data_IF_121481910819
#
_entry.id   IF_121481910819
#
_cell.length_a   1.000
_cell.length_b   1.000
_cell.length_c   1.000
_cell.angle_alpha   90.00
_cell.angle_beta   90.00
_cell.angle_gamma   90.00
#
_symmetry.space_group_name_H-M   'P 1'
#
loop_
_entity.id
_entity.type
_entity.pdbx_description
1 polymer ?
#
# COMPACT_ATOMS: atom_id res chain seq x y z
N UNK A 1 5.04 27.54 -11.06
CA UNK A 1 4.28 26.32 -9.97
C UNK A 1 4.58 27.00 -8.49
N UNK A 2 3.61 27.01 -7.62
CA UNK A 2 3.41 27.25 -6.34
C UNK A 2 4.91 26.72 -5.74
N UNK A 3 5.90 25.38 -6.23
CA UNK A 3 6.57 24.84 -5.55
C UNK A 3 7.63 25.61 -6.15
N UNK A 4 7.97 26.53 -7.42
CA UNK A 4 8.89 26.93 -7.99
C UNK A 4 8.98 28.28 -7.33
N UNK A 5 7.36 28.82 -6.68
CA UNK A 5 7.78 30.60 -6.55
C UNK A 5 8.04 30.53 -5.28
N UNK A 6 7.51 29.77 -3.61
CA UNK A 6 8.05 29.45 -2.17
C UNK A 6 9.13 28.97 -1.81
N UNK A 7 9.56 29.02 -0.87
CA UNK A 7 10.96 27.85 -0.15
C UNK A 7 10.33 27.20 0.26
N UNK A 8 10.99 26.02 -0.25
CA UNK A 8 10.63 24.35 -0.01
C UNK A 8 9.38 23.82 1.59
N UNK A 9 9.99 24.56 2.37
CA UNK A 9 9.56 24.96 3.63
C UNK A 9 8.05 25.00 3.77
N UNK A 10 7.56 26.38 3.06
CA UNK A 10 6.40 27.15 3.25
C UNK A 10 5.07 26.17 1.83
N UNK A 11 5.90 25.05 0.92
CA UNK A 11 5.28 24.76 -0.13
C UNK A 11 4.92 23.61 0.41
N UNK A 12 5.42 23.28 1.73
CA UNK A 12 5.17 21.57 2.56
C UNK A 12 4.23 21.77 3.41
N UNK A 13 4.25 22.83 4.04
CA UNK A 13 3.22 23.65 4.93
C UNK A 13 2.17 23.50 4.55
N UNK A 14 1.80 24.42 3.43
CA UNK A 14 0.69 24.49 2.14
C UNK A 14 -0.02 23.29 2.01
N UNK A 15 0.79 22.09 1.09
CA UNK A 15 0.20 20.99 0.75
C UNK A 15 0.00 20.20 1.93
N UNK A 16 0.31 20.49 3.10
CA UNK A 16 -0.03 19.59 4.15
C UNK A 16 -1.62 19.99 4.65
N UNK A 17 -1.86 21.57 4.71
CA UNK A 17 -2.71 22.59 5.24
C UNK A 17 -3.77 22.19 4.34
N UNK A 18 -3.51 21.81 3.01
CA UNK A 18 -4.50 21.70 1.63
C UNK A 18 -5.00 20.15 2.02
N UNK A 19 -4.32 19.48 1.85
CA UNK A 19 -4.58 17.62 2.22
C UNK A 19 -5.17 17.74 3.47
N UNK A 20 -4.95 18.32 4.80
CA UNK A 20 -5.91 17.90 5.76
C UNK A 20 -7.22 18.67 5.65
N UNK A 21 -7.36 19.90 4.88
CA UNK A 21 -8.54 20.07 4.84
C UNK A 21 -9.27 18.85 3.93
N UNK A 22 -8.72 18.72 2.81
CA UNK A 22 -9.72 18.05 2.08
C UNK A 22 -9.74 16.44 2.61
N UNK A 23 -8.94 16.06 3.88
CA UNK A 23 -9.21 15.25 4.70
C UNK A 23 -10.78 14.98 5.23
N UNK A 24 -10.58 17.04 6.20
CA UNK A 24 -11.69 16.87 7.21
C UNK A 24 -13.23 16.85 6.47
N UNK A 25 -13.11 17.42 5.04
CA UNK A 25 -14.20 17.77 4.14
C UNK A 25 -14.71 16.68 4.02
N UNK A 26 -14.13 15.53 2.76
CA UNK A 26 -14.70 14.62 2.57
C UNK A 26 -14.64 13.45 3.83
N UNK A 27 -13.43 13.20 4.85
CA UNK A 27 -13.39 11.88 5.51
C UNK A 27 -14.26 12.47 6.86
N UNK A 28 -14.42 13.70 7.18
CA UNK A 28 -14.97 14.52 8.57
C UNK A 28 -16.62 14.57 7.89
N UNK A 29 -16.55 15.73 7.07
CA UNK A 29 -17.65 16.01 7.13
C UNK A 29 -19.02 15.10 5.79
N UNK A 30 -18.67 14.14 5.46
CA UNK A 30 -19.09 13.77 4.16
C UNK A 30 -18.97 12.39 4.20
N UNK A 31 -18.00 11.60 4.72
CA UNK A 31 -17.77 10.13 4.67
C UNK A 31 -18.45 9.78 6.64
N UNK A 32 -18.33 10.55 7.12
CA UNK A 32 -18.90 10.28 8.88
C UNK A 32 -20.23 9.48 8.74
N UNK A 33 -21.12 10.89 8.19
CA UNK A 33 -22.77 10.39 8.28
C UNK A 33 -22.89 9.03 8.05
N UNK A 34 -21.99 8.44 6.28
CA UNK A 34 -22.43 6.94 6.10
C UNK A 34 -21.91 6.30 7.00
N UNK A 35 -20.68 6.82 7.47
CA UNK A 35 -20.20 5.36 9.13
C UNK A 35 -20.97 5.34 10.00
N UNK A 36 -21.29 6.28 10.35
CA UNK A 36 -22.46 6.62 11.69
C UNK A 36 -23.77 5.67 10.96
N UNK A 37 -24.38 5.57 9.70
CA UNK A 37 -25.51 5.58 9.53
C UNK A 37 -25.17 4.18 9.09
N UNK A 38 -23.73 3.45 8.73
CA UNK A 38 -23.96 2.26 8.79
C UNK A 38 -23.64 1.25 10.11
N UNK A 39 -23.37 2.33 11.18
CA UNK A 39 -22.91 1.49 12.20
C UNK A 39 -24.04 1.34 12.89
N UNK A 40 -24.95 1.97 12.53
CA UNK A 40 -26.25 2.07 13.36
C UNK A 40 -27.36 1.49 12.92
N UNK A 41 -27.57 0.52 11.30
CA UNK A 41 -28.36 0.05 11.04
C UNK A 41 -27.38 -1.18 10.45
N UNK A 42 -27.51 -2.46 11.08
CA UNK A 42 -26.44 -3.43 11.00
C UNK A 42 -27.09 -4.31 9.83
N UNK A 43 -28.02 -3.74 9.14
CA UNK A 43 -28.94 -5.03 8.25
C UNK A 43 -28.39 -4.90 6.93
N UNK A 44 -28.15 -6.26 6.28
CA UNK A 44 -27.35 -6.61 5.38
C UNK A 44 -27.64 -5.78 3.81
N UNK A 45 -29.07 -5.55 3.69
CA UNK A 45 -29.88 -4.47 2.33
C UNK A 45 -29.00 -3.07 2.61
N UNK A 46 -28.62 -2.35 3.90
CA UNK A 46 -28.36 -1.13 4.25
C UNK A 46 -26.89 -0.94 4.05
N UNK A 47 -26.00 -2.25 4.59
CA UNK A 47 -24.49 -2.32 4.46
C UNK A 47 -23.83 -2.63 2.93
N UNK A 48 -24.88 -2.86 2.28
CA UNK A 48 -24.84 -3.08 0.70
C UNK A 48 -25.08 -2.02 -0.08
N UNK A 49 -26.01 -1.21 0.16
CA UNK A 49 -26.08 -0.01 -0.47
C UNK A 49 -25.41 0.84 -0.32
N UNK A 50 -24.47 1.24 1.16
CA UNK A 50 -23.78 1.93 1.79
C UNK A 50 -22.21 2.40 0.99
N UNK A 51 -22.28 0.33 0.89
CA UNK A 51 -20.46 0.09 0.87
C UNK A 51 -20.15 1.17 -0.53
N UNK A 52 -20.86 1.02 -1.61
CA UNK A 52 -20.32 1.56 -2.97
C UNK A 52 -20.32 3.02 -2.61
N UNK A 53 -21.02 3.90 -1.93
CA UNK A 53 -21.22 5.34 -1.49
C UNK A 53 -20.01 5.47 -0.91
N UNK A 54 -19.85 4.71 0.29
CA UNK A 54 -18.08 4.76 0.97
C UNK A 54 -17.47 4.77 0.64
N UNK A 55 -16.83 4.12 -0.40
CA UNK A 55 -15.58 3.56 -1.72
C UNK A 55 -15.76 4.75 -2.79
N UNK A 56 -17.48 5.14 -3.42
CA UNK A 56 -17.04 6.17 -4.03
C UNK A 56 -16.50 8.00 -3.00
N UNK A 57 -16.73 8.26 -2.11
CA UNK A 57 -16.59 8.89 -1.10
C UNK A 57 -15.27 8.94 -0.73
N UNK A 58 -14.49 7.82 -1.07
CA UNK A 58 -13.44 7.50 -0.73
C UNK A 58 -12.40 7.70 -2.15
N UNK A 59 -12.46 7.51 -3.01
CA UNK A 59 -12.27 7.60 -3.96
C UNK A 59 -12.21 9.25 -4.81
N UNK A 60 -13.60 10.10 -4.69
CA UNK A 60 -13.26 11.51 -4.16
C UNK A 60 -12.27 11.89 -3.69
N UNK A 61 -11.92 11.34 -1.97
CA UNK A 61 -10.96 12.17 -1.37
C UNK A 61 -9.30 12.00 -1.92
N UNK A 62 -9.24 10.71 -2.72
CA UNK A 62 -8.05 10.47 -3.71
C UNK A 62 -7.94 11.26 -4.53
N UNK A 63 -8.97 11.86 -5.48
CA UNK A 63 -8.81 12.46 -6.94
C UNK A 63 -8.67 13.63 -6.21
N UNK A 64 -9.18 14.16 -4.98
CA UNK A 64 -8.43 15.77 -4.29
C UNK A 64 -7.50 15.62 -4.51
N UNK A 65 -6.60 14.75 -3.12
CA UNK A 65 -5.26 15.03 -3.10
C UNK A 65 -4.29 14.86 -4.27
N UNK A 66 -5.27 14.16 -5.16
CA UNK A 66 -4.23 13.63 -6.57
C UNK A 66 -3.82 15.60 -7.35
N UNK A 67 -5.03 15.86 -7.42
CA UNK A 67 -5.19 17.56 -8.07
C UNK A 67 -4.47 18.16 -7.17
N UNK A 68 -4.58 17.96 -5.44
CA UNK A 68 -3.87 19.24 -5.15
C UNK A 68 -2.61 19.00 -5.31
N UNK A 69 -1.73 17.71 -5.31
CA UNK A 69 -0.53 17.21 -5.30
C UNK A 69 -0.09 17.89 -6.30
N UNK A 70 -0.70 17.72 -7.71
CA UNK A 70 -0.74 18.00 -8.63
C UNK A 70 -0.19 19.67 -8.99
N UNK A 71 -1.11 20.18 -8.44
CA UNK A 71 -1.61 21.78 -8.57
C UNK A 71 -0.32 22.63 -7.94
N UNK A 72 -0.12 21.45 -6.60
CA UNK A 72 1.30 21.80 -5.65
C UNK A 72 2.62 21.75 -6.01
N UNK A 73 2.97 20.72 -7.39
CA UNK A 73 4.03 20.16 -7.62
C UNK A 73 4.62 19.89 -9.39
N UNK A 74 3.45 19.21 -9.53
CA UNK A 74 3.63 18.69 -10.99
C UNK A 74 4.20 17.58 -11.30
N UNK A 75 4.23 16.33 -10.41
CA UNK A 75 5.01 15.46 -10.63
C UNK A 75 4.84 14.69 -11.42
N UNK A 76 6.97 14.79 -12.10
CA UNK A 76 7.12 14.18 -13.20
C UNK A 76 8.06 12.81 -12.84
N UNK A 77 7.26 12.07 -12.17
CA UNK A 77 7.98 10.92 -11.90
C UNK A 77 8.40 9.66 -12.96
N UNK A 78 9.68 9.26 -13.16
CA UNK A 78 10.18 8.51 -13.96
C UNK A 78 9.35 7.03 -13.75
N UNK A 79 8.15 7.18 -14.35
CA UNK A 79 7.28 6.19 -14.41
C UNK A 79 7.85 5.09 -15.52
N UNK A 80 7.91 3.93 -15.13
CA UNK A 80 8.53 2.75 -16.13
C UNK A 80 6.78 1.73 -15.47
N UNK A 81 5.95 1.94 -16.17
CA UNK A 81 4.45 1.18 -16.15
C UNK A 81 4.12 0.05 -17.30
N UNK A 82 4.32 -0.95 -17.15
CA UNK A 82 3.87 -2.22 -18.17
C UNK A 82 3.02 -2.82 -17.62
N UNK A 83 2.19 -2.47 -16.54
CA UNK A 83 0.94 -3.45 -16.32
C UNK A 83 -0.05 -3.10 -17.33
N UNK A 84 -1.02 -4.18 -17.56
CA UNK A 84 -2.57 -4.18 -17.85
C UNK A 84 -2.96 -4.45 -17.10
N UNK A 85 -4.29 -3.70 -16.32
CA UNK A 85 -4.97 -3.12 -15.57
C UNK A 85 -6.48 -3.35 -15.74
N UNK A 86 -7.32 -4.19 -15.71
CA UNK A 86 -8.74 -4.07 -15.68
C UNK A 86 -9.32 -3.61 -14.37
N UNK A 87 -10.17 -2.47 -14.11
CA UNK A 87 -11.00 -2.47 -13.11
C UNK A 87 -11.75 -3.36 -12.39
N UNK A 88 -12.42 -4.15 -13.20
CA UNK A 88 -13.34 -5.31 -12.98
C UNK A 88 -12.77 -6.18 -12.39
N UNK A 89 -11.32 -6.54 -12.34
CA UNK A 89 -10.78 -7.61 -11.84
C UNK A 89 -9.82 -7.67 -10.57
N UNK A 90 -10.01 -8.70 -9.79
CA UNK A 90 -9.04 -8.63 -8.33
C UNK A 90 -7.95 -8.38 -9.00
N UNK A 91 -6.63 -7.59 -7.67
CA UNK A 91 -5.18 -7.81 -8.06
C UNK A 91 -4.53 -8.28 -6.82
N UNK A 92 -3.80 -8.75 -6.47
CA UNK A 92 -2.76 -8.54 -5.46
C UNK A 92 -1.63 -7.86 -5.54
N UNK A 93 -1.81 -6.79 -4.92
CA UNK A 93 -0.52 -5.89 -5.07
C UNK A 93 0.70 -5.90 -3.98
N UNK A 94 1.84 -6.45 -4.26
CA UNK A 94 3.04 -6.18 -4.11
C UNK A 94 4.12 -4.67 -3.75
N UNK A 95 4.30 -4.04 -2.81
CA UNK A 95 5.22 -3.09 -2.88
C UNK A 95 6.21 -3.17 -1.70
N UNK A 96 7.55 -2.38 -1.81
CA UNK A 96 8.30 -1.78 -0.85
C UNK A 96 7.87 -1.25 0.27
N UNK A 97 8.48 -0.74 1.44
CA UNK A 97 7.44 0.24 1.95
C UNK A 97 8.73 0.94 2.60
N UNK A 98 8.76 2.62 2.13
CA UNK A 98 9.42 3.54 2.67
C UNK A 98 9.16 4.50 3.48
N UNK A 99 7.73 5.17 3.00
CA UNK A 99 7.38 6.09 3.71
C UNK A 99 6.38 5.87 4.10
N UNK A 100 5.20 6.88 4.74
CA UNK A 100 3.64 7.29 4.24
C UNK A 100 3.37 7.53 3.64
N UNK A 101 4.32 8.14 2.65
CA UNK A 101 3.32 8.71 1.18
C UNK A 101 3.14 7.44 0.60
N UNK A 102 3.99 6.85 0.53
CA UNK A 102 3.63 5.29 -0.39
C UNK A 102 2.45 4.88 -0.22
N UNK A 103 1.04 5.11 0.28
CA UNK A 103 0.07 5.07 0.33
C UNK A 103 -0.58 5.69 -0.82
N UNK A 104 -0.27 7.19 -0.16
CA UNK A 104 -0.36 8.16 -1.35
C UNK A 104 -0.74 8.24 -2.78
N UNK A 105 0.87 7.62 -3.00
CA UNK A 105 1.33 7.18 -4.27
C UNK A 105 0.52 5.90 -4.92
N UNK A 106 0.30 5.09 -4.09
CA UNK A 106 -0.59 3.60 -4.79
C UNK A 106 -1.59 4.29 -5.22
N UNK A 107 -2.25 5.24 -4.04
CA UNK A 107 -3.26 5.23 -4.49
C UNK A 107 -3.96 6.28 -5.24
N UNK A 108 -2.86 7.70 -6.15
CA UNK A 108 -2.69 8.04 -6.83
C UNK A 108 -2.46 7.19 -8.45
N UNK A 109 -1.01 5.97 -8.20
CA UNK A 109 -1.31 5.24 -9.13
C UNK A 109 -2.37 4.09 -9.88
N UNK A 110 -2.70 3.59 -8.73
CA UNK A 110 -4.01 3.08 -8.94
C UNK A 110 -5.45 3.60 -9.36
N UNK A 111 -5.66 4.89 -8.91
CA UNK A 111 -7.23 5.20 -8.95
C UNK A 111 -7.39 5.11 -10.56
N UNK A 112 -8.49 4.76 -10.58
CA UNK A 112 -9.33 4.60 -11.74
C UNK A 112 -8.68 3.19 -12.90
N UNK A 113 -7.44 2.80 -12.41
CA UNK A 113 -7.05 1.75 -13.24
C UNK A 113 -7.24 -0.27 -12.35
N UNK A 114 -7.77 0.33 -10.63
CA UNK A 114 -7.84 -0.93 -10.15
C UNK A 114 -9.07 -0.16 -9.86
N UNK A 115 -10.10 -1.73 -8.85
CA UNK A 115 -10.84 -1.47 -7.80
C UNK A 115 -10.30 -0.99 -6.34
N UNK A 116 -10.87 -0.08 -5.78
CA UNK A 116 -10.31 0.88 -4.63
C UNK A 116 -9.35 -0.39 -3.69
N UNK A 117 -7.96 0.47 -3.58
CA UNK A 117 -6.95 -0.28 -2.96
C UNK A 117 -7.31 -0.66 -1.60
N UNK A 118 -7.25 -1.94 -0.75
CA UNK A 118 -7.23 -1.96 0.53
C UNK A 118 -5.79 -3.05 1.41
N UNK A 119 -5.59 -1.73 2.65
CA UNK A 119 -5.19 -2.31 3.45
C UNK A 119 -4.95 -3.10 4.56
N UNK A 120 -3.57 -4.21 4.79
CA UNK A 120 -3.76 -5.20 5.91
C UNK A 120 -3.39 -3.84 7.03
N UNK A 121 -3.87 -3.29 7.96
CA UNK A 121 -3.93 -2.30 8.90
C UNK A 121 -3.20 -2.67 10.11
N UNK A 122 -2.45 -1.81 11.22
CA UNK A 122 -2.56 -2.68 12.29
C UNK A 122 -3.71 -1.92 13.04
N UNK A 123 -3.86 -3.22 14.04
CA UNK A 123 -4.96 -2.76 14.73
C UNK A 123 -5.10 -0.93 15.85
N UNK A 124 -3.91 -0.37 15.93
CA UNK A 124 -4.03 0.39 16.56
C UNK A 124 -4.08 1.79 15.47
N UNK A 125 -4.32 1.37 14.34
CA UNK A 125 -5.07 2.80 13.80
C UNK A 125 -5.87 3.19 13.65
N UNK A 126 -7.05 1.72 13.99
CA UNK A 126 -8.37 2.26 14.36
C UNK A 126 -8.90 3.49 15.23
N UNK A 127 -7.91 3.99 16.13
CA UNK A 127 -7.36 5.26 17.29
C UNK A 127 -7.32 5.69 16.46
N UNK A 128 -6.90 6.32 15.55
CA UNK A 128 -6.63 7.95 14.47
C UNK A 128 -8.05 8.37 13.94
N UNK A 129 -8.23 9.19 14.46
CA UNK A 129 -9.59 10.04 14.27
C UNK A 129 -9.72 9.81 12.90
N UNK A 130 -10.98 10.26 12.35
CA UNK A 130 -11.47 10.00 11.28
C UNK A 130 -10.92 9.07 10.01
N UNK A 131 -9.30 8.42 10.40
CA UNK A 131 -8.69 7.51 9.17
C UNK A 131 -8.90 5.48 9.40
N UNK A 132 -9.02 5.78 10.77
CA UNK A 132 -9.30 4.16 11.77
C UNK A 132 -10.36 4.38 11.10
N UNK A 133 -11.75 5.02 11.44
CA UNK A 133 -13.17 5.12 10.50
C UNK A 133 -13.55 4.70 9.51
N UNK A 134 -12.64 5.59 8.66
CA UNK A 134 -12.87 5.44 7.46
C UNK A 134 -12.56 4.39 6.74
N UNK A 135 -11.22 3.45 7.28
CA UNK A 135 -10.94 2.16 6.90
C UNK A 135 -11.60 0.96 7.42
N UNK A 136 -12.28 1.12 8.41
CA UNK A 136 -12.97 0.15 9.13
C UNK A 136 -14.23 0.14 8.27
N UNK A 137 -15.11 1.41 7.47
CA UNK A 137 -15.95 1.56 7.14
C UNK A 137 -15.59 1.06 5.55
N UNK A 138 -14.44 0.97 5.13
CA UNK A 138 -14.01 0.72 3.60
C UNK A 138 -13.40 -0.69 3.94
N UNK A 139 -13.73 -1.53 4.99
CA UNK A 139 -14.17 -2.82 5.10
C UNK A 139 -12.37 -3.45 4.97
N UNK A 140 -10.77 -2.72 5.18
CA UNK A 140 -9.93 -2.84 5.50
C UNK A 140 -9.79 -3.44 6.74
N UNK A 141 -9.06 -5.06 6.94
CA UNK A 141 -8.79 -5.76 8.40
C UNK A 141 -7.47 -5.13 8.39
N UNK A 142 -7.97 -4.72 10.22
CA UNK A 142 -7.31 -4.91 11.13
C UNK A 142 -6.42 -5.48 11.66
N UNK A 143 -5.10 -6.01 11.88
CA UNK A 143 -4.47 -7.29 12.12
C UNK A 143 -3.64 -6.74 13.50
N UNK A 144 -3.69 -7.66 14.48
CA UNK A 144 -3.28 -8.21 15.98
C UNK A 144 -1.78 -8.25 15.98
N UNK A 145 -1.33 -8.71 14.89
CA UNK A 145 0.36 -8.80 15.20
C UNK A 145 0.81 -9.14 16.38
N UNK A 146 0.47 -10.16 17.14
CA UNK A 146 1.03 -10.96 18.33
C UNK A 146 2.50 -10.76 18.19
N UNK A 147 3.40 -11.19 19.45
CA UNK A 147 4.75 -11.24 19.25
C UNK A 147 5.26 -12.57 19.40
N UNK A 148 6.12 -12.92 19.48
CA UNK A 148 6.61 -14.32 19.42
C UNK A 148 6.42 -15.04 21.09
N UNK A 149 6.65 -14.00 21.82
CA UNK A 149 6.22 -14.62 23.38
C UNK A 149 5.07 -14.14 23.50
N UNK A 150 3.86 -13.38 22.99
CA UNK A 150 2.62 -14.06 23.05
C UNK A 150 2.09 -14.93 22.81
N UNK A 151 2.53 -15.15 21.25
CA UNK A 151 2.25 -16.58 20.77
C UNK A 151 2.60 -18.01 21.09
N UNK A 152 3.81 -17.83 22.09
CA UNK A 152 4.15 -18.76 22.64
C UNK A 152 3.61 -19.26 24.29
N UNK A 153 3.40 -18.05 25.12
CA UNK A 153 2.49 -18.07 25.91
C UNK A 153 0.96 -18.25 25.43
N UNK A 154 0.59 -18.08 24.34
CA UNK A 154 -1.16 -18.61 23.90
C UNK A 154 -0.93 -18.71 22.73
N UNK A 155 -0.97 -20.12 22.25
CA UNK A 155 -0.93 -20.62 21.00
C UNK A 155 -1.96 -20.25 19.99
N UNK A 156 -3.03 -19.95 20.45
CA UNK A 156 -4.35 -19.64 19.84
C UNK A 156 -4.57 -18.45 19.18
N UNK A 157 -3.27 -17.78 19.48
CA UNK A 157 -3.16 -16.29 19.24
C UNK A 157 -2.77 -16.31 17.85
N UNK A 158 -1.66 -17.44 17.44
CA UNK A 158 -1.19 -17.50 15.99
C UNK A 158 -2.58 -17.73 14.69
N UNK A 159 -3.73 -17.95 14.79
CA UNK A 159 -5.12 -18.36 13.96
C UNK A 159 -5.62 -17.18 14.18
N UNK A 160 -5.32 -16.09 15.04
CA UNK A 160 -6.51 -15.11 15.09
C UNK A 160 -6.23 -14.26 13.49
N UNK A 161 -5.18 -13.70 13.34
CA UNK A 161 -4.67 -13.35 12.48
C UNK A 161 -5.42 -14.03 11.08
N UNK A 162 -5.36 -15.09 10.67
CA UNK A 162 -5.67 -15.94 9.81
C UNK A 162 -7.17 -15.40 9.52
N UNK A 163 -8.41 -16.13 10.98
CA UNK A 163 -9.67 -15.69 10.38
C UNK A 163 -9.43 -14.71 9.89
N UNK A 164 -9.06 -13.62 10.68
CA UNK A 164 -9.44 -12.17 10.38
C UNK A 164 -9.40 -11.89 8.45
N UNK A 165 -7.98 -12.82 8.00
CA UNK A 165 -7.44 -12.71 6.63
C UNK A 165 -8.83 -13.20 5.85
N UNK A 166 -9.58 -14.52 6.07
CA UNK A 166 -10.29 -15.67 5.82
C UNK A 166 -11.28 -14.71 5.33
N UNK A 167 -12.08 -14.33 6.87
CA UNK A 167 -13.49 -13.19 6.62
C UNK A 167 -13.80 -12.34 6.30
N UNK A 168 -12.29 -11.46 5.99
CA UNK A 168 -12.38 -10.60 4.75
C UNK A 168 -12.27 -10.96 3.35
N UNK A 169 -11.80 -12.16 2.90
CA UNK A 169 -11.82 -13.14 1.59
C UNK A 169 -12.73 -13.52 1.53
N UNK A 170 -13.44 -14.60 2.47
CA UNK A 170 -14.79 -14.64 2.06
C UNK A 170 -15.71 -13.40 1.36
N UNK A 171 -15.95 -12.46 2.75
CA UNK A 171 -16.79 -11.07 2.09
C UNK A 171 -16.57 -10.55 0.31
N UNK A 172 -15.08 -10.90 -0.04
CA UNK A 172 -14.75 -10.18 -1.36
C UNK A 172 -14.55 -11.51 -2.21
N UNK A 173 -14.97 -12.58 -2.26
CA UNK A 173 -15.04 -14.01 -3.27
C UNK A 173 -15.67 -14.05 -4.60
N UNK A 174 -16.54 -12.87 -4.30
CA UNK A 174 -17.11 -12.33 -5.78
C UNK A 174 -17.47 -10.95 -5.89
N UNK A 175 -16.45 -10.09 -5.58
CA UNK A 175 -16.55 -8.43 -5.56
C UNK A 175 -15.48 -8.46 -6.27
N UNK A 176 -14.83 -7.84 -6.87
CA UNK A 176 -13.28 -7.12 -7.57
C UNK A 176 -13.17 -6.42 -6.34
N UNK A 177 -11.42 -6.70 -5.90
CA UNK A 177 -10.63 -5.80 -4.58
C UNK A 177 -9.44 -5.78 -5.38
N UNK A 178 -8.65 -4.78 -4.83
CA UNK A 178 -7.30 -4.89 -4.87
C UNK A 178 -6.53 -4.55 -3.74
N UNK A 179 -5.88 -5.94 -3.12
CA UNK A 179 -5.45 -6.06 -1.38
C UNK A 179 -3.67 -5.64 -1.87
N UNK A 180 -3.45 -4.85 -1.25
CA UNK A 180 -2.55 -4.23 -1.00
C UNK A 180 -1.73 -4.82 0.27
N UNK A 181 -0.40 -5.58 -0.18
CA UNK A 181 0.32 -5.74 0.83
C UNK A 181 1.90 -5.06 0.98
N UNK A 182 2.12 -4.82 1.66
CA UNK A 182 3.86 -4.07 2.28
C UNK A 182 4.74 -5.64 2.79
N UNK A 183 4.95 -6.37 1.89
CA UNK A 183 5.57 -7.35 2.60
C UNK A 183 6.82 -7.65 3.45
N UNK A 184 7.74 -6.17 4.05
CA UNK A 184 8.33 -5.85 4.61
C UNK A 184 7.35 -5.77 6.06
N UNK A 185 6.36 -5.55 6.01
CA UNK A 185 5.96 -5.35 7.13
C UNK A 185 5.99 -4.09 7.80
N UNK A 186 7.39 -3.30 7.76
CA UNK A 186 7.30 -1.91 8.49
C UNK A 186 8.20 -1.33 7.49
N UNK A 187 7.97 -0.22 7.70
CA UNK A 187 9.02 1.10 6.57
C UNK A 187 10.29 0.68 6.98
N UNK A 188 10.98 0.53 5.56
CA UNK A 188 12.45 0.32 5.64
C UNK A 188 12.88 1.85 6.73
N UNK A 189 14.56 1.15 6.85
CA UNK A 189 15.25 1.68 7.74
C UNK A 189 16.57 1.13 7.46
N UNK A 190 17.81 1.53 7.39
CA UNK A 190 19.06 0.88 7.37
C UNK A 190 19.43 0.14 8.71
N UNK A 191 19.04 0.82 9.74
CA UNK A 191 18.94 0.09 10.72
C UNK A 191 18.04 -0.97 11.27
N UNK A 192 16.96 -0.92 10.42
CA UNK A 192 16.40 -2.08 10.51
C UNK A 192 17.17 -3.55 9.54
N UNK A 193 17.49 -2.88 8.54
CA UNK A 193 17.78 -3.95 7.34
C UNK A 193 19.31 -4.58 8.13
N UNK A 194 20.14 -3.65 8.57
CA UNK A 194 21.05 -4.33 9.38
C UNK A 194 20.81 -4.70 10.37
N UNK A 195 19.89 -5.04 11.49
CA UNK A 195 19.02 -5.79 12.93
C UNK A 195 18.45 -6.97 11.93
N UNK A 196 17.91 -6.95 10.92
CA UNK A 196 17.50 -8.49 10.71
C UNK A 196 18.12 -9.16 9.79
N UNK A 197 19.82 -8.68 9.42
CA UNK A 197 20.14 -9.45 8.50
C UNK A 197 19.39 -9.98 7.34
N UNK A 198 18.96 -8.56 6.76
CA UNK A 198 18.39 -8.72 5.21
C UNK A 198 19.66 -9.43 4.21
N UNK A 199 19.17 -10.23 3.17
CA UNK A 199 20.41 -10.33 1.92
C UNK A 199 19.73 -9.05 1.01
N UNK A 200 18.96 -8.72 1.07
CA UNK A 200 19.03 -7.28 -0.14
C UNK A 200 19.50 -5.67 0.57
N UNK A 201 19.97 -5.29 -0.05
CA UNK A 201 20.98 -3.84 0.00
C UNK A 201 19.51 -2.74 0.29
N UNK A 202 18.62 -2.85 -0.18
CA UNK A 202 17.71 -1.95 -0.44
C UNK A 202 16.10 -2.19 0.10
N UNK A 203 16.48 -3.38 0.55
CA UNK A 203 15.06 -3.85 1.17
C UNK A 203 15.42 -4.80 2.44
N UNK A 204 14.23 -4.54 3.39
CA UNK A 204 14.13 -5.75 4.13
C UNK A 204 13.60 -7.27 4.06
N UNK A 205 13.52 -8.09 4.92
CA UNK A 205 13.32 -9.55 4.41
C UNK A 205 11.61 -9.07 4.50
N UNK A 206 11.42 -10.09 3.12
CA UNK A 206 9.53 -10.05 3.04
C UNK A 206 9.08 -11.16 4.15
N UNK A 207 7.73 -10.88 4.30
CA UNK A 207 7.10 -11.65 5.36
C UNK A 207 6.18 -12.34 4.90
N UNK A 208 6.21 -13.56 4.08
CA UNK A 208 5.40 -14.16 3.16
C UNK A 208 4.27 -14.45 3.45
N UNK A 209 3.89 -15.19 4.96
CA UNK A 209 2.68 -15.94 5.39
C UNK A 209 1.44 -15.62 5.19
N UNK A 210 1.55 -13.41 5.34
CA UNK A 210 0.01 -13.57 5.17
C UNK A 210 -0.68 -13.34 3.62
N UNK A 211 0.63 -13.03 2.94
CA UNK A 211 0.67 -13.48 1.43
C UNK A 211 -0.12 -14.54 1.08
N UNK A 212 0.78 -16.05 1.43
CA UNK A 212 0.18 -17.26 1.37
C UNK A 212 -1.04 -17.53 1.72
N UNK A 213 -1.60 -16.78 2.82
CA UNK A 213 -2.98 -17.08 3.22
C UNK A 213 -4.08 -16.01 2.76
N UNK A 214 -3.49 -15.33 2.13
CA UNK A 214 -4.40 -14.79 0.78
C UNK A 214 -4.67 -14.95 -0.55
N UNK A 215 -3.29 -15.82 -0.87
CA UNK A 215 -3.68 -16.34 -1.75
C UNK A 215 -4.38 -17.61 -1.65
N UNK A 216 -4.05 -18.95 -1.31
CA UNK A 216 -5.36 -19.83 -0.08
C UNK A 216 -6.09 -19.34 -0.17
N UNK A 217 -7.01 -18.41 0.31
CA UNK A 217 -8.33 -17.72 -0.06
C UNK A 217 -8.87 -17.45 -0.73
N UNK A 218 -8.43 -16.52 -2.28
CA UNK A 218 -8.76 -15.98 -3.14
C UNK A 218 -8.09 -16.00 -4.24
N UNK A 219 -6.97 -16.72 -4.17
CA UNK A 219 -5.69 -16.93 -5.25
C UNK A 219 -6.65 -17.43 -6.68
N UNK A 220 -7.49 -17.56 -6.97
CA UNK A 220 -8.46 -17.91 -7.90
C UNK A 220 -8.75 -16.92 -9.06
N UNK A 221 -9.44 -16.04 -8.09
CA UNK A 221 -9.90 -14.24 -8.17
C UNK A 221 -9.18 -13.65 -8.63
N UNK A 222 -7.74 -13.67 -8.34
CA UNK A 222 -6.96 -12.67 -8.66
C UNK A 222 -6.61 -12.85 -10.25
N UNK A 223 -6.63 -11.84 -11.17
CA UNK A 223 -5.75 -12.05 -12.36
C UNK A 223 -4.39 -12.16 -12.20
N UNK A 224 -3.53 -11.48 -11.53
CA UNK A 224 -2.33 -11.09 -11.55
C UNK A 224 -1.83 -10.06 -9.91
N UNK A 225 -0.17 -10.69 -9.63
CA UNK A 225 0.11 -10.19 -8.78
C UNK A 225 0.95 -8.70 -9.12
N UNK A 226 0.35 -7.12 -8.89
CA UNK A 226 0.33 -6.03 -9.25
C UNK A 226 2.11 -5.61 -8.23
N UNK A 227 3.01 -5.94 -9.14
CA UNK A 227 4.62 -5.70 -8.32
C UNK A 227 5.03 -4.26 -9.05
N UNK A 228 5.09 -3.84 -7.37
CA UNK A 228 5.52 -1.29 -7.30
C UNK A 228 6.89 -1.66 -7.05
N UNK A 229 7.58 -0.87 -7.26
CA UNK A 229 8.57 -0.71 -6.71
C UNK A 229 8.83 0.96 -6.62
N UNK A 230 8.91 1.68 -5.92
CA UNK A 230 9.11 2.80 -5.15
C UNK A 230 11.00 3.40 -4.71
N UNK A 231 11.60 4.09 -5.79
CA UNK A 231 12.41 4.58 -5.29
C UNK A 231 12.50 5.94 -5.00
N UNK A 232 12.36 6.14 -4.14
CA UNK A 232 12.42 8.10 -3.60
C UNK A 232 14.20 8.84 -3.93
N UNK A 233 13.61 10.02 -4.54
CA UNK A 233 15.08 10.69 -4.48
C UNK A 233 15.45 10.70 -3.10
N UNK A 234 17.08 10.77 -3.19
CA UNK A 234 17.82 11.34 -1.88
C UNK A 234 17.20 12.57 -1.17
N UNK A 235 16.78 12.40 -0.35
CA UNK A 235 16.25 13.51 0.81
C UNK A 235 17.37 13.59 1.86
N UNK A 236 17.66 14.99 2.09
CA UNK A 236 18.59 15.27 3.76
C UNK A 236 16.92 15.57 4.47
N UNK A 237 15.88 15.55 4.44
CA UNK A 237 14.73 15.97 5.45
C UNK A 237 13.86 14.26 5.35
N UNK A 238 13.63 14.10 6.32
CA UNK A 238 12.39 12.67 6.50
C UNK A 238 11.32 12.72 4.76
N UNK A 239 11.34 11.64 4.66
CA UNK A 239 10.89 10.85 2.98
C UNK A 239 8.94 12.02 3.27
N UNK A 240 8.52 12.29 4.14
CA UNK A 240 7.40 12.50 3.73
C UNK A 240 7.47 13.83 3.56
N UNK A 241 8.17 14.31 4.62
CA UNK A 241 8.33 16.19 4.62
C UNK A 241 8.93 16.58 3.49
N UNK A 242 10.27 15.63 2.91
CA UNK A 242 10.46 16.02 1.10
C UNK A 242 9.10 15.99 0.13
N UNK A 243 8.41 14.82 0.02
CA UNK A 243 7.09 14.67 -0.68
C UNK A 243 6.07 15.90 -0.17
N UNK A 244 5.82 15.94 0.73
CA UNK A 244 5.14 17.31 0.63
C UNK A 244 5.79 18.78 0.66
N UNK A 245 7.21 18.63 0.04
CA UNK A 245 7.87 19.93 -0.13
C UNK A 245 8.11 19.68 -1.72
N UNK A 246 7.26 18.53 -2.34
CA UNK A 246 7.79 18.30 -3.28
C UNK A 246 9.15 18.12 -4.00
N UNK A 247 10.01 17.39 -3.29
CA UNK A 247 11.36 17.42 -3.26
C UNK A 247 11.38 15.99 -4.16
N UNK A 248 9.98 15.03 -4.20
CA UNK A 248 10.31 13.91 -4.88
C UNK A 248 9.36 13.91 -6.19
N UNK A 249 9.33 14.73 -6.69
CA UNK A 249 8.95 15.14 -7.95
C UNK A 249 9.42 13.92 -9.25
N UNK A 250 10.33 13.96 -8.99
CA UNK A 250 11.39 12.68 -9.99
C UNK A 250 11.62 11.95 -9.25
N UNK A 251 10.90 11.12 -8.85
CA UNK A 251 11.51 9.55 -7.78
C UNK A 251 10.43 8.93 -9.15
N UNK A 252 11.52 7.59 -9.05
CA UNK A 252 11.11 6.50 -10.18
C UNK A 252 10.20 5.73 -9.43
N UNK A 253 9.32 5.75 -10.34
CA UNK A 253 8.48 3.95 -10.20
C UNK A 253 8.34 3.64 -11.31
N UNK A 254 8.19 2.12 -10.89
CA UNK A 254 8.17 0.58 -11.65
C UNK A 254 6.80 0.19 -11.22
N UNK A 255 5.97 -0.61 -11.95
CA UNK A 255 4.46 -1.25 -12.21
C UNK A 255 5.10 -2.36 -12.90
N UNK A 256 4.45 -3.36 -12.51
CA UNK A 256 4.51 -4.62 -13.36
C UNK A 256 3.37 -5.35 -13.37
N UNK A 257 3.29 -6.22 -13.76
CA UNK A 257 2.12 -7.47 -13.56
C UNK A 257 2.47 -8.80 -14.02
N UNK A 258 2.86 -9.87 -12.68
CA UNK A 258 3.30 -10.82 -12.61
C UNK A 258 2.01 -11.83 -12.42
N UNK A 259 2.33 -13.32 -13.09
CA UNK A 259 1.41 -14.47 -13.19
C UNK A 259 1.60 -14.79 -11.83
N UNK A 260 0.43 -15.26 -11.27
CA UNK A 260 0.05 -16.06 -10.10
C UNK A 260 0.57 -17.56 -10.07
N UNK A 261 2.20 -18.52 -9.78
CA UNK A 261 2.43 -19.63 -10.16
C UNK A 261 0.94 -20.48 -9.37
N UNK A 262 0.47 -21.34 -10.20
CA UNK A 262 -1.21 -22.09 -9.77
C UNK A 262 -0.86 -22.97 -8.45
N UNK A 263 0.33 -23.46 -8.61
CA UNK A 263 0.91 -24.59 -7.51
C UNK A 263 1.42 -23.95 -6.30
N UNK A 264 1.24 -22.59 -5.91
CA UNK A 264 0.95 -21.74 -5.10
C UNK A 264 0.12 -21.29 -4.50
N UNK A 265 -1.33 -21.54 -5.11
CA UNK A 265 -2.90 -21.21 -4.87
C UNK A 265 -2.87 -21.86 -3.88
N UNK A 266 -3.26 -22.62 -3.68
CA UNK A 266 -3.94 -24.07 -2.50
C UNK A 266 -2.73 -24.68 -2.22
N UNK A 267 -2.09 -24.01 -0.72
CA UNK A 267 -1.29 -24.79 -0.07
C UNK A 267 -0.81 -24.19 1.52
N UNK A 268 -0.54 -25.31 2.38
CA UNK A 268 -0.34 -24.73 3.66
C UNK A 268 1.11 -24.46 3.92
N UNK A 269 0.83 -23.22 4.07
CA UNK A 269 2.40 -22.22 4.38
C UNK A 269 2.79 -23.30 5.95
N UNK A 270 1.73 -23.05 6.68
CA UNK A 270 2.30 -23.38 8.22
C UNK A 270 2.68 -25.33 8.44
N UNK A 271 1.60 -26.29 8.31
CA UNK A 271 2.34 -27.53 8.49
C UNK A 271 2.97 -28.07 6.97
N UNK A 272 3.19 -27.99 5.79
CA UNK A 272 3.51 -28.04 4.62
C UNK A 272 5.03 -27.72 4.33
N UNK A 273 6.39 -27.97 5.62
CA UNK A 273 7.58 -27.50 4.48
C UNK A 273 8.29 -27.23 3.59
N UNK A 274 7.75 -28.19 2.69
CA UNK A 274 7.95 -28.04 1.39
C UNK A 274 7.40 -27.28 0.66
N UNK A 275 6.03 -26.77 0.91
CA UNK A 275 5.52 -25.54 0.12
C UNK A 275 5.77 -24.36 0.97
N UNK A 276 5.93 -24.32 2.19
CA UNK A 276 6.87 -23.07 2.54
C UNK A 276 7.91 -22.55 1.77
N UNK A 277 8.90 -23.82 1.52
CA UNK A 277 10.34 -23.67 0.72
C UNK A 277 9.57 -22.86 -0.77
N UNK A 278 8.80 -23.65 -1.02
CA UNK A 278 8.63 -23.40 -2.78
C UNK A 278 8.08 -22.05 -2.60
N UNK A 279 6.91 -21.39 -1.92
CA UNK A 279 6.31 -19.85 -1.42
C UNK A 279 7.30 -19.27 -1.52
N UNK A 280 8.81 -19.17 -0.68
CA UNK A 280 9.10 -18.57 -0.08
C UNK A 280 10.51 -18.41 -1.44
N UNK A 281 11.03 -19.37 -1.80
CA UNK A 281 11.72 -19.47 -3.21
C UNK A 281 11.14 -18.50 -4.27
N UNK A 282 9.60 -18.39 -4.37
CA UNK A 282 9.06 -17.90 -5.48
C UNK A 282 9.09 -16.38 -5.19
N UNK A 283 8.90 -15.65 -3.92
CA UNK A 283 8.91 -14.50 -3.12
C UNK A 283 10.37 -14.14 -3.01
N UNK A 284 11.05 -14.73 -2.89
CA UNK A 284 12.49 -14.32 -2.58
C UNK A 284 13.63 -13.95 -4.46
N UNK A 285 12.64 -14.83 -4.99
CA UNK A 285 12.66 -14.16 -6.66
C UNK A 285 12.19 -13.21 -6.94
N UNK A 286 11.07 -12.34 -6.66
CA UNK A 286 10.22 -11.35 -6.79
C UNK A 286 11.13 -10.43 -6.11
N UNK A 287 11.67 -10.51 -4.77
CA UNK A 287 12.45 -9.87 -4.39
C UNK A 287 13.60 -8.95 -4.70
N UNK A 288 14.45 -10.50 -5.22
CA UNK A 288 15.46 -10.32 -5.58
C UNK A 288 16.16 -9.47 -6.43
N UNK A 289 14.88 -9.38 -7.53
CA UNK A 289 14.52 -8.65 -9.02
C UNK A 289 14.41 -7.29 -8.35
N UNK A 290 13.37 -6.96 -7.57
CA UNK A 290 12.82 -5.68 -6.93
C UNK A 290 14.77 -5.20 -6.50
N UNK A 291 15.08 -5.83 -5.48
CA UNK A 291 16.22 -5.22 -4.81
C UNK A 291 16.93 -4.79 -6.04
N UNK A 292 17.32 -5.49 -7.01
CA UNK A 292 18.53 -5.29 -8.23
C UNK A 292 17.78 -3.83 -9.32
N UNK A 293 16.58 -3.69 -9.05
CA UNK A 293 15.46 -3.14 -9.60
C UNK A 293 15.70 -1.46 -8.87
N UNK A 294 15.72 -1.59 -7.74
CA UNK A 294 15.99 -0.36 -6.97
C UNK A 294 17.18 0.54 -7.16
N UNK A 295 18.21 -0.46 -7.05
CA UNK A 295 20.18 -0.24 -7.06
C UNK A 295 19.51 0.79 -8.90
N UNK A 296 19.38 -0.34 -9.99
CA UNK A 296 19.42 0.91 -11.41
C UNK A 296 18.69 2.13 -10.91
N UNK A 297 17.49 2.26 -10.02
CA UNK A 297 16.30 3.39 -10.42
C UNK A 297 17.06 4.47 -9.57
N UNK A 298 17.56 3.90 -8.34
CA UNK A 298 18.27 4.55 -7.89
C UNK A 298 20.04 5.52 -8.22
N UNK A 299 20.60 4.54 -8.15
CA UNK A 299 21.66 5.18 -9.56
C UNK A 299 21.87 6.02 -10.87
N UNK A 300 19.97 5.92 -11.38
CA UNK A 300 19.45 6.41 -13.24
C UNK A 300 19.81 7.92 -12.31
N UNK A 301 18.49 7.83 -11.42
CA UNK A 301 18.34 9.58 -10.55
C UNK A 301 19.77 9.80 -9.84
N UNK A 302 20.37 9.63 -9.68
CA UNK A 302 21.63 10.02 -9.43
C UNK A 302 22.80 10.94 -9.95
N UNK A 303 22.48 10.33 -11.84
CA UNK A 303 23.00 10.43 -13.09
C UNK A 303 22.32 11.69 -13.38
N UNK A 304 21.27 12.02 -13.21
CA UNK A 304 20.76 12.69 -13.94
C UNK A 304 20.71 14.17 -12.97
N UNK A 305 20.96 14.21 -11.97
CA UNK A 305 21.38 14.96 -10.85
C UNK A 305 22.57 15.60 -11.43
N UNK A 306 23.85 14.89 -11.92
CA UNK A 306 25.10 15.04 -12.01
C UNK A 306 25.49 15.68 -13.82
N UNK A 307 24.31 15.79 -14.26
CA UNK A 307 24.60 16.51 -15.76
C UNK A 307 24.11 18.34 -15.40
N UNK A 308 25.25 19.00 -15.17
CA UNK A 308 24.80 20.57 -15.24
C UNK A 308 23.99 20.76 -16.41
N UNK A 309 22.74 21.35 -15.85
CA UNK A 309 21.44 21.83 -16.71
C UNK A 309 22.35 22.97 -17.38
N UNK A 310 22.58 22.67 -18.48
CA UNK A 310 23.23 23.63 -19.67
C UNK A 310 22.01 25.09 -19.14
N UNK A 311 22.45 26.04 -19.30
CA UNK A 311 21.26 27.63 -19.24
C UNK A 311 20.46 27.47 -20.08
#
# INVERSE_FOLDING_TARGET
MISVLLPAWLVGALTFATMSVVLLFWGGMVLMPLVLLRALLPFGFVQNALSPLIVEVASQWVASNQLVYRVMHAPAWHLDYRAQLDPQKSYLLICNHQSWADIQILFDLFYGRTHFPRFFLKKELIWIPIVGLACWALDMPFMKRHSKEAIAANPALRGEDLRTTQRFCEKYRRRPITVVNFLEGTRFSESKRASSASPYRHLLKPKSAGLSFTLNAMGEQFAGIIDVTLAYQPATKGLVWSWLCGEQSHMAIHVDTLPIPPELIHGDYEGDEEFRARFQTWINGIWSRKDARLERMLSSAGRAEATPRLT
#
